data_IF_468451322382
#
_entry.id   IF_468451322382
#
_cell.length_a   1.000
_cell.length_b   1.000
_cell.length_c   1.000
_cell.angle_alpha   90.00
_cell.angle_beta   90.00
_cell.angle_gamma   90.00
#
_symmetry.space_group_name_H-M   'P 1'
#
loop_
_entity.id
_entity.type
_entity.pdbx_description
1 polymer ?
#
# COMPACT_ATOMS: atom_id res chain seq x y z
N UNK A 1 -18.06 -12.52 -25.70
CA UNK A 1 -18.34 -12.36 -24.67
C UNK A 1 -18.67 -10.96 -23.45
N UNK A 2 -19.81 -11.39 -23.06
CA UNK A 2 -19.88 -9.84 -22.38
C UNK A 2 -19.44 -9.54 -21.04
N UNK A 3 -19.72 -10.41 -20.19
CA UNK A 3 -18.99 -10.44 -18.83
C UNK A 3 -18.26 -11.67 -18.58
N UNK A 4 -17.10 -11.53 -17.01
CA UNK A 4 -16.32 -12.87 -17.37
C UNK A 4 -16.21 -12.05 -15.26
N UNK A 5 -16.56 -13.58 -15.04
CA UNK A 5 -16.53 -13.56 -13.49
C UNK A 5 -15.28 -13.91 -12.89
N UNK A 6 -14.54 -13.62 -11.93
CA UNK A 6 -13.35 -14.32 -11.53
C UNK A 6 -12.91 -13.69 -10.07
N UNK A 7 -12.46 -15.18 -9.38
CA UNK A 7 -12.00 -14.90 -8.62
C UNK A 7 -10.41 -15.40 -7.96
N UNK A 8 -9.32 -14.05 -7.59
CA UNK A 8 -8.32 -14.76 -7.66
C UNK A 8 -7.14 -14.78 -9.13
N UNK A 9 -8.26 -15.34 -9.90
CA UNK A 9 -7.58 -15.42 -11.08
C UNK A 9 -6.51 -14.44 -11.87
N UNK A 10 -7.58 -13.29 -11.94
CA UNK A 10 -7.05 -12.25 -12.25
C UNK A 10 -5.90 -11.13 -11.65
N UNK A 11 -5.78 -12.05 -10.50
CA UNK A 11 -4.52 -11.45 -9.94
C UNK A 11 -2.81 -12.16 -10.37
N UNK A 12 -2.53 -13.28 -11.14
CA UNK A 12 -1.44 -13.66 -11.58
C UNK A 12 -1.78 -14.32 -12.91
N UNK A 13 -1.22 -13.68 -14.53
CA UNK A 13 -0.92 -14.49 -15.43
C UNK A 13 -1.75 -14.04 -16.76
N UNK A 14 -3.39 -13.88 -16.51
CA UNK A 14 -4.29 -13.57 -17.09
C UNK A 14 -4.29 -12.48 -17.71
N UNK A 15 -3.97 -11.60 -19.11
CA UNK A 15 -4.59 -10.70 -19.90
C UNK A 15 -5.28 -10.96 -20.97
N UNK A 16 -6.37 -9.78 -20.41
CA UNK A 16 -7.47 -9.71 -21.59
C UNK A 16 -7.63 -8.12 -21.14
N UNK A 17 -6.61 -7.58 -22.64
CA UNK A 17 -6.71 -6.46 -23.60
C UNK A 17 -7.69 -5.26 -23.44
N UNK A 18 -8.95 -6.40 -23.75
CA UNK A 18 -10.24 -5.64 -24.59
C UNK A 18 -11.05 -5.34 -23.28
N UNK A 19 -11.04 -5.35 -21.78
CA UNK A 19 -11.57 -4.69 -21.15
C UNK A 19 -11.40 -3.44 -20.91
N UNK A 20 -13.06 -2.67 -20.59
CA UNK A 20 -13.39 -1.43 -20.98
C UNK A 20 -14.43 -1.26 -19.42
N UNK A 21 -14.37 -2.49 -18.49
CA UNK A 21 -14.87 -2.10 -17.51
C UNK A 21 -14.64 -3.05 -16.33
N UNK A 22 -14.51 -2.59 -15.03
CA UNK A 22 -13.86 -3.53 -14.17
C UNK A 22 -14.38 -3.16 -12.70
N UNK A 23 -15.28 -4.38 -12.40
CA UNK A 23 -16.05 -4.16 -10.96
C UNK A 23 -15.32 -4.72 -9.64
N UNK A 24 -14.71 -3.87 -9.06
CA UNK A 24 -14.16 -4.67 -7.85
C UNK A 24 -15.35 -4.63 -6.66
N UNK A 25 -15.47 -6.36 -6.20
CA UNK A 25 -16.52 -6.65 -5.49
C UNK A 25 -15.92 -6.90 -4.40
N UNK A 26 -14.16 -7.58 -3.92
CA UNK A 26 -13.82 -7.96 -3.22
C UNK A 26 -12.35 -6.73 -2.47
N UNK A 27 -12.68 -6.59 -1.54
CA UNK A 27 -11.91 -5.89 -0.70
C UNK A 27 -10.53 -6.13 -0.99
N UNK A 28 -9.29 -5.98 -1.44
CA UNK A 28 -7.31 -6.23 -1.13
C UNK A 28 -7.57 -5.74 0.09
N UNK A 29 -5.96 -6.41 0.46
CA UNK A 29 -6.10 -5.79 1.91
C UNK A 29 -4.09 -4.84 2.03
N UNK A 30 -3.64 -5.71 0.26
CA UNK A 30 -2.39 -4.36 -0.25
C UNK A 30 -2.99 -3.77 -1.01
N UNK A 31 -1.69 -2.30 -1.04
CA UNK A 31 -1.98 -1.52 -1.71
C UNK A 31 -1.51 -1.76 -3.05
N UNK A 32 -0.49 -2.71 -3.48
CA UNK A 32 -0.28 -3.41 -4.75
C UNK A 32 -0.80 -4.60 -5.67
N UNK A 33 -1.25 -4.96 -4.37
CA UNK A 33 -2.33 -5.67 -5.23
C UNK A 33 -3.56 -5.51 -5.89
N UNK A 34 -4.12 -4.06 -5.35
CA UNK A 34 -5.24 -3.17 -5.80
C UNK A 34 -4.12 -2.58 -7.40
N UNK A 35 -3.34 -1.95 -7.10
CA UNK A 35 -2.64 -1.36 -8.03
C UNK A 35 -2.23 -2.34 -9.35
N UNK A 36 -2.04 -4.09 -9.34
CA UNK A 36 -1.44 -4.59 -9.67
C UNK A 36 -2.91 -5.30 -10.69
N UNK A 37 -4.10 -5.27 -9.42
CA UNK A 37 -5.33 -5.59 -10.42
C UNK A 37 -5.79 -4.29 -11.21
N UNK A 38 -5.70 -3.17 -11.20
CA UNK A 38 -6.09 -1.83 -11.57
C UNK A 38 -5.22 -2.20 -12.87
N UNK A 39 -3.59 -2.07 -12.95
CA UNK A 39 -3.29 -2.46 -14.49
C UNK A 39 -3.45 -3.51 -15.12
N UNK A 40 -4.01 -4.71 -15.04
CA UNK A 40 -4.54 -5.33 -15.46
C UNK A 40 -5.76 -4.83 -16.80
N UNK A 41 -6.32 -4.31 -15.86
CA UNK A 41 -7.94 -3.84 -16.99
C UNK A 41 -7.06 -2.36 -17.36
N UNK A 42 -5.92 -1.79 -17.39
CA UNK A 42 -5.61 -0.34 -17.88
C UNK A 42 -4.70 -0.36 -19.02
N UNK A 43 -4.20 -1.93 -19.84
CA UNK A 43 -3.42 -2.16 -20.93
C UNK A 43 -4.38 -1.67 -21.96
N UNK A 44 -3.71 -1.15 -22.88
CA UNK A 44 -4.03 -0.73 -24.20
C UNK A 44 -4.56 -1.85 -25.32
N UNK A 45 -5.79 -1.35 -25.86
CA UNK A 45 -6.13 -2.04 -27.04
C UNK A 45 -6.49 -1.38 -28.00
N UNK A 46 -6.63 -1.70 -29.11
CA UNK A 46 -6.51 -1.31 -30.41
C UNK A 46 -8.81 -1.08 -30.14
N UNK A 47 -8.91 0.46 -30.49
CA UNK A 47 -10.21 0.87 -30.24
C UNK A 47 -11.08 1.16 -28.83
N UNK A 48 -9.50 0.97 -27.64
CA UNK A 48 -10.00 0.90 -26.79
C UNK A 48 -9.77 2.67 -26.34
N UNK A 49 -10.02 3.64 -25.70
CA UNK A 49 -9.96 4.85 -25.42
C UNK A 49 -9.73 5.32 -24.01
N UNK A 50 -10.73 4.67 -23.22
CA UNK A 50 -10.83 4.18 -21.23
C UNK A 50 -10.94 2.76 -21.17
N UNK A 51 -10.93 2.63 -19.54
CA UNK A 51 -11.45 1.58 -18.71
C UNK A 51 -12.54 2.67 -17.17
N UNK A 52 -13.39 1.97 -16.80
CA UNK A 52 -14.01 2.36 -16.25
C UNK A 52 -13.96 1.86 -15.09
N UNK A 53 -13.86 1.82 -14.10
CA UNK A 53 -13.18 1.18 -12.72
C UNK A 53 -14.47 1.78 -11.84
N UNK A 54 -14.87 0.74 -11.06
CA UNK A 54 -15.94 1.05 -9.92
C UNK A 54 -15.21 -0.39 -8.68
N UNK A 55 -14.74 0.72 -7.87
CA UNK A 55 -14.38 0.22 -6.40
C UNK A 55 -15.40 0.26 -5.40
N UNK A 56 -15.59 -0.66 -4.73
CA UNK A 56 -16.95 -0.66 -3.65
C UNK A 56 -15.72 -0.91 -2.02
N UNK A 57 -15.57 0.39 -1.97
CA UNK A 57 -14.74 0.97 -1.13
C UNK A 57 -15.12 0.84 0.85
N UNK A 58 -16.57 0.83 0.51
CA UNK A 58 -17.49 0.58 1.46
C UNK A 58 -17.37 -1.09 2.59
N UNK A 59 -16.36 -2.05 1.11
CA UNK A 59 -16.37 -3.32 2.46
C UNK A 59 -14.97 -3.11 2.36
N UNK A 60 -13.79 -2.49 2.74
CA UNK A 60 -12.47 -2.37 2.74
C UNK A 60 -12.62 -2.05 4.54
N UNK A 61 -11.68 -3.04 5.63
CA UNK A 61 -11.76 -2.79 7.21
C UNK A 61 -10.88 -1.47 6.56
N UNK A 62 -9.90 -1.49 5.83
CA UNK A 62 -8.77 -0.39 5.96
C UNK A 62 -9.17 0.31 4.53
N UNK A 63 -10.00 1.36 4.52
CA UNK A 63 -10.29 2.56 3.50
C UNK A 63 -9.28 3.42 3.68
N UNK A 64 -8.24 3.84 4.16
CA UNK A 64 -7.11 4.79 4.17
C UNK A 64 -6.32 3.99 2.83
N UNK A 65 -6.84 2.73 2.63
CA UNK A 65 -5.18 1.73 1.66
C UNK A 65 -5.53 2.55 0.19
N UNK A 66 -6.81 2.85 -0.33
CA UNK A 66 -6.77 3.08 -1.34
C UNK A 66 -6.51 4.34 -2.05
N UNK A 67 -6.58 5.31 -1.20
CA UNK A 67 -5.95 6.80 -1.94
C UNK A 67 -4.29 6.70 -1.46
N UNK A 68 -3.62 5.55 -0.57
CA UNK A 68 -2.30 5.38 -0.45
C UNK A 68 -1.90 4.57 -1.77
N UNK A 69 -2.84 3.66 -1.89
CA UNK A 69 -2.39 2.83 -3.34
C UNK A 69 -2.07 3.86 -4.37
N UNK A 70 -3.34 4.74 -4.36
CA UNK A 70 -3.59 5.53 -5.84
C UNK A 70 -2.92 6.57 -5.70
N UNK A 71 -2.65 7.05 -4.66
CA UNK A 71 -1.30 8.35 -4.64
C UNK A 71 0.11 8.22 -4.37
N UNK A 72 0.64 6.35 -4.82
CA UNK A 72 2.21 6.33 -4.24
C UNK A 72 2.35 6.99 -3.23
N UNK A 73 1.82 7.62 -2.29
CA UNK A 73 2.56 8.29 -0.84
C UNK A 73 2.41 7.24 0.09
N UNK A 74 3.96 6.33 0.25
CA UNK A 74 3.93 5.88 1.03
C UNK A 74 4.27 6.25 2.83
N UNK A 75 4.36 7.32 2.85
CA UNK A 75 4.97 8.13 4.27
C UNK A 75 3.89 7.86 5.43
N UNK A 76 2.10 7.06 4.93
CA UNK A 76 1.13 7.50 5.48
C UNK A 76 0.84 8.35 6.48
N UNK A 77 1.26 9.53 5.89
CA UNK A 77 0.86 11.23 6.69
C UNK A 77 -0.76 11.43 6.40
N UNK A 78 -1.67 11.39 7.52
CA UNK A 78 -2.94 11.80 7.61
C UNK A 78 -2.82 12.67 6.31
N UNK A 79 -2.72 14.34 6.70
CA UNK A 79 -2.93 15.05 5.98
C UNK A 79 -2.56 14.99 4.61
N UNK A 80 -1.69 14.54 3.98
CA UNK A 80 -1.49 14.13 2.46
C UNK A 80 -2.48 12.94 1.97
N UNK A 81 -3.00 12.26 2.73
CA UNK A 81 -4.31 11.28 2.36
C UNK A 81 -5.27 12.25 2.27
N UNK A 82 -5.46 12.98 3.31
CA UNK A 82 -6.37 13.76 3.42
C UNK A 82 -6.71 14.73 1.75
N UNK A 83 -5.75 15.52 1.87
CA UNK A 83 -5.43 16.54 0.68
C UNK A 83 -5.89 15.84 -0.50
N UNK A 84 -4.69 14.46 -0.96
CA UNK A 84 -5.22 13.76 -1.85
C UNK A 84 -6.62 13.43 -2.08
N UNK A 85 -7.59 12.97 -1.40
CA UNK A 85 -9.11 12.76 -1.29
C UNK A 85 -9.74 14.00 -1.48
N UNK A 86 -9.35 14.90 -0.95
CA UNK A 86 -9.97 16.46 -1.54
C UNK A 86 -9.90 17.14 -2.86
N UNK A 87 -8.59 16.79 -3.08
CA UNK A 87 -8.35 17.47 -4.79
C UNK A 87 -8.57 16.13 -5.68
N UNK A 88 -9.38 15.30 -5.23
CA UNK A 88 -10.16 14.40 -6.56
C UNK A 88 -9.13 13.46 -6.97
N UNK A 89 -7.77 13.25 -6.81
CA UNK A 89 -6.71 12.34 -7.68
C UNK A 89 -6.35 13.24 -8.63
N UNK A 90 -6.40 14.76 -8.87
CA UNK A 90 -5.82 15.67 -10.07
C UNK A 90 -4.10 15.30 -9.95
N UNK A 91 -3.68 14.57 -9.13
CA UNK A 91 -2.50 14.15 -9.21
C UNK A 91 -2.03 13.55 -9.72
N UNK A 92 -3.00 12.33 -10.22
CA UNK A 92 -2.61 10.80 -11.26
C UNK A 92 -1.76 11.52 -12.29
N UNK A 93 -0.69 11.10 -12.95
CA UNK A 93 -0.21 11.75 -14.26
C UNK A 93 -0.84 10.92 -15.41
N UNK A 94 -1.02 11.92 -16.52
CA UNK A 94 -2.28 11.37 -17.42
C UNK A 94 -3.32 11.66 -17.34
N UNK A 95 -4.42 11.20 -18.44
CA UNK A 95 -5.99 11.17 -18.71
C UNK A 95 -6.47 10.56 -17.91
N UNK A 96 -6.57 10.30 -16.78
CA UNK A 96 -6.51 9.32 -15.54
C UNK A 96 -7.37 10.26 -14.47
N UNK A 97 -8.75 9.81 -14.00
CA UNK A 97 -9.74 10.84 -13.35
C UNK A 97 -9.90 9.64 -11.85
N UNK A 98 -9.80 10.13 -11.00
CA UNK A 98 -10.36 9.15 -9.53
C UNK A 98 -11.40 10.30 -9.38
N UNK A 99 -12.88 9.54 -8.61
CA UNK A 99 -14.00 10.08 -8.19
C UNK A 99 -14.41 9.17 -6.94
N UNK A 100 -14.20 10.28 -5.61
CA UNK A 100 -14.60 9.58 -4.37
C UNK A 100 -16.10 10.04 -3.66
N UNK A 101 -17.37 9.29 -4.44
CA UNK A 101 -18.91 9.79 -4.07
C UNK A 101 -18.32 10.16 -2.33
N UNK A 102 -19.54 10.45 -1.59
CA UNK A 102 -19.25 11.39 -0.15
C UNK A 102 -19.57 10.24 0.77
N UNK A 103 -20.07 9.11 0.20
CA UNK A 103 -20.27 7.89 1.15
C UNK A 103 -18.93 7.49 1.86
N UNK A 104 -17.91 7.10 0.43
CA UNK A 104 -16.75 6.61 0.45
C UNK A 104 -15.89 7.64 1.32
N UNK A 105 -16.19 8.74 0.51
CA UNK A 105 -15.07 10.30 1.24
C UNK A 105 -15.30 9.74 2.85
N UNK A 106 -16.27 9.94 3.50
CA UNK A 106 -16.70 10.09 4.82
C UNK A 106 -16.16 8.33 5.79
N UNK A 107 -16.11 7.51 4.76
CA UNK A 107 -15.31 6.22 5.41
C UNK A 107 -14.05 6.51 5.13
N UNK A 108 -13.71 6.59 4.29
CA UNK A 108 -11.85 6.92 4.18
C UNK A 108 -11.63 7.91 5.38
N UNK A 109 -11.96 9.26 5.76
CA UNK A 109 -12.19 9.85 6.32
C UNK A 109 -11.60 9.31 7.99
N UNK A 110 -12.95 8.63 8.44
CA UNK A 110 -12.84 8.26 9.58
C UNK A 110 -11.83 6.80 9.82
N UNK A 111 -11.45 6.12 8.83
CA UNK A 111 -10.87 5.04 8.87
C UNK A 111 -9.16 5.59 8.63
N UNK A 112 -8.98 6.81 8.27
CA UNK A 112 -7.27 7.66 8.43
C UNK A 112 -7.50 7.86 10.22
N UNK A 113 -8.65 8.52 10.61
CA UNK A 113 -8.45 9.10 12.13
C UNK A 113 -8.17 8.12 12.53
N UNK A 114 -9.02 7.78 12.83
CA UNK A 114 -8.91 5.94 13.58
C UNK A 114 -7.30 5.30 13.27
N UNK A 115 -6.91 5.20 12.30
CA UNK A 115 -5.59 4.52 11.97
C UNK A 115 -4.42 5.20 12.73
N UNK A 116 -3.71 4.22 13.52
CA UNK A 116 -2.61 4.02 13.99
C UNK A 116 -1.30 4.31 13.40
N UNK A 117 -0.82 4.79 12.46
CA UNK A 117 0.31 4.20 10.83
C UNK A 117 1.59 4.09 11.80
N UNK A 118 1.40 4.25 13.52
CA UNK A 118 2.33 4.29 13.61
C UNK A 118 2.35 2.54 14.81
N UNK A 119 1.44 1.99 14.53
CA UNK A 119 1.65 1.02 14.91
C UNK A 119 2.45 -0.14 14.85
N UNK A 120 2.68 -0.98 15.82
CA UNK A 120 3.78 -1.92 15.67
C UNK A 120 3.61 -3.25 14.89
N UNK A 121 2.38 -3.76 14.66
CA UNK A 121 1.47 -4.45 14.22
C UNK A 121 1.24 -4.41 12.20
N UNK A 122 0.94 -3.04 11.98
CA UNK A 122 1.83 -2.40 11.21
C UNK A 122 2.39 -2.73 10.38
N UNK A 123 3.73 -2.11 11.30
CA UNK A 123 4.89 -2.19 10.75
C UNK A 123 5.81 -3.71 10.84
N UNK A 124 4.81 -4.79 11.14
CA UNK A 124 5.16 -5.90 11.55
C UNK A 124 4.81 -6.91 10.11
N UNK A 125 3.34 -6.78 9.75
CA UNK A 125 2.75 -6.90 8.35
C UNK A 125 3.69 -6.45 7.03
N UNK A 126 4.06 -5.36 7.32
CA UNK A 126 4.85 -4.68 6.04
C UNK A 126 6.20 -5.40 6.20
N UNK A 127 6.90 -5.68 7.12
CA UNK A 127 8.20 -6.52 7.05
C UNK A 127 8.01 -7.64 6.66
N UNK A 128 6.92 -8.13 7.03
CA UNK A 128 6.71 -9.66 6.70
C UNK A 128 7.00 -9.98 5.87
N UNK A 129 5.37 -9.51 4.86
CA UNK A 129 5.39 -9.30 3.53
C UNK A 129 6.57 -8.89 2.26
N UNK A 130 7.07 -7.81 2.91
CA UNK A 130 8.29 -7.60 2.21
C UNK A 130 9.58 -8.70 2.30
N UNK A 131 9.47 -9.25 4.06
CA UNK A 131 10.75 -10.36 4.00
C UNK A 131 10.42 -11.79 3.28
N UNK A 132 9.09 -11.71 3.10
CA UNK A 132 8.43 -13.16 1.94
C UNK A 132 8.54 -12.89 0.79
N UNK A 133 8.83 -11.46 0.37
CA UNK A 133 8.76 -11.36 -1.26
C UNK A 133 10.43 -11.49 -1.85
N UNK A 134 10.77 -11.23 -0.80
CA UNK A 134 12.58 -10.82 -0.68
C UNK A 134 13.41 -12.85 -0.77
N UNK A 135 12.53 -13.13 -0.10
CA UNK A 135 13.37 -14.82 0.36
C UNK A 135 14.15 -14.31 1.67
N UNK A 136 14.47 -13.05 1.97
CA UNK A 136 15.38 -12.78 3.00
C UNK A 136 15.77 -11.80 3.59
N UNK A 137 16.00 -11.38 4.92
CA UNK A 137 15.96 -10.35 6.00
C UNK A 137 16.03 -8.86 5.06
N UNK A 138 14.75 -7.73 4.85
CA UNK A 138 15.45 -6.82 4.13
C UNK A 138 16.56 -5.86 4.74
N UNK A 139 16.98 -5.34 3.53
CA UNK A 139 17.72 -4.22 4.41
C UNK A 139 17.17 -2.72 4.23
N UNK A 140 17.57 -1.24 4.29
CA UNK A 140 16.69 -0.44 4.45
C UNK A 140 16.44 0.19 2.86
N UNK A 141 17.45 -0.19 1.88
CA UNK A 141 16.97 0.22 0.56
C UNK A 141 15.48 -1.02 0.09
N UNK A 142 15.73 -2.03 0.44
CA UNK A 142 14.99 -2.50 0.41
C UNK A 142 13.13 -2.67 0.09
N UNK A 143 12.95 -1.61 1.81
CA UNK A 143 11.76 -0.77 1.44
C UNK A 143 11.53 0.27 0.80
N UNK A 144 12.85 1.08 0.30
CA UNK A 144 12.40 1.68 -1.03
C UNK A 144 11.94 1.40 -2.28
N UNK A 145 12.81 0.53 -2.28
CA UNK A 145 12.79 -0.24 -3.89
C UNK A 145 11.63 -1.17 -4.16
N UNK A 146 11.06 -2.10 -2.81
CA UNK A 146 9.92 -3.38 -3.24
C UNK A 146 9.06 -3.06 -1.89
N UNK A 147 8.99 -2.50 -0.93
CA UNK A 147 8.27 -2.45 0.22
C UNK A 147 7.10 -1.35 -0.04
N UNK A 148 5.87 -1.73 0.80
CA UNK A 148 4.54 -0.46 0.89
C UNK A 148 4.23 0.22 1.77
N UNK A 149 5.41 0.65 2.71
CA UNK A 149 5.69 1.47 3.98
C UNK A 149 7.22 1.93 3.66
N UNK A 150 7.10 3.19 3.85
CA UNK A 150 8.25 4.20 4.09
C UNK A 150 9.10 3.55 5.38
N UNK A 151 10.25 3.34 5.37
CA UNK A 151 11.05 2.79 6.60
C UNK A 151 10.98 3.42 7.73
N UNK A 152 11.31 5.08 7.62
CA UNK A 152 10.64 6.04 8.73
C UNK A 152 9.87 5.70 9.69
N UNK A 153 8.85 4.83 9.12
CA UNK A 153 7.83 4.73 10.19
C UNK A 153 8.53 3.81 11.51
N UNK A 154 9.07 2.91 11.37
CA UNK A 154 10.05 1.95 12.18
C UNK A 154 11.05 3.20 13.11
N UNK A 155 11.38 3.81 12.61
CA UNK A 155 12.52 4.35 13.52
C UNK A 155 11.39 5.54 14.03
N UNK A 156 10.43 6.35 13.20
CA UNK A 156 9.17 7.11 13.88
C UNK A 156 8.46 6.23 15.02
N UNK A 157 8.70 4.86 15.39
CA UNK A 157 7.73 4.04 16.16
C UNK A 157 8.71 4.32 18.06
N UNK A 158 8.14 4.76 18.61
CA UNK A 158 8.56 5.83 20.10
C UNK A 158 9.48 4.30 21.21
N UNK A 159 8.83 3.11 20.83
CA UNK A 159 9.16 1.66 21.36
C UNK A 159 10.32 0.83 20.64
N UNK A 160 10.57 1.37 19.68
CA UNK A 160 11.76 0.91 18.40
C UNK A 160 12.81 1.50 17.79
N UNK A 161 12.66 2.82 17.63
CA UNK A 161 13.46 4.23 17.62
C UNK A 161 14.62 3.55 16.81
N UNK A 162 14.85 2.04 16.14
CA UNK A 162 15.47 1.79 15.10
C UNK A 162 15.21 0.68 14.22
N UNK A 163 15.76 0.89 13.18
CA UNK A 163 15.67 -0.61 12.53
C UNK A 163 16.51 -2.07 13.22
N UNK A 164 17.62 -1.58 13.58
CA UNK A 164 18.09 -2.89 14.74
C UNK A 164 17.47 -3.48 15.79
N UNK A 165 16.48 -2.55 16.15
CA UNK A 165 16.03 -2.39 17.41
C UNK A 165 14.41 -3.48 17.38
N UNK A 166 14.32 -3.31 15.83
CA UNK A 166 13.43 -4.14 15.33
C UNK A 166 13.40 -5.23 15.39
N UNK A 167 14.63 -5.26 14.68
CA UNK A 167 15.21 -6.89 14.47
C UNK A 167 15.52 -7.84 15.34
N UNK A 168 16.69 -7.30 16.29
CA UNK A 168 16.66 -8.08 17.28
C UNK A 168 14.93 -8.33 18.36
N UNK A 169 14.40 -7.73 18.20
CA UNK A 169 13.19 -7.67 19.18
C UNK A 169 12.02 -9.24 18.24
N UNK A 170 12.10 -8.83 16.58
CA UNK A 170 11.22 -9.60 16.00
C UNK A 170 11.31 -10.92 15.41
N UNK A 171 12.84 -10.40 14.32
CA UNK A 171 13.19 -11.06 13.79
C UNK A 171 14.24 -12.15 14.53
N UNK A 172 13.35 -13.60 14.39
CA UNK A 172 14.09 -14.88 15.19
C UNK A 172 15.45 -15.26 14.42
N UNK A 173 15.32 -15.27 13.28
CA UNK A 173 17.14 -15.41 12.01
C UNK A 173 17.92 -14.34 12.38
N UNK A 174 17.56 -13.50 13.29
CA UNK A 174 18.60 -12.38 13.01
C UNK A 174 19.46 -12.09 14.19
N UNK A 175 21.06 -12.58 13.82
CA UNK A 175 21.90 -13.24 15.14
C UNK A 175 23.18 -12.19 15.65
N UNK A 176 23.21 -10.82 14.89
CA UNK A 176 24.12 -10.17 15.17
C UNK A 176 23.11 -9.05 16.12
N UNK A 177 24.55 -8.72 17.33
CA UNK A 177 24.14 -7.84 18.66
C UNK A 177 25.30 -7.02 18.29
N UNK A 178 24.64 -5.89 18.45
CA UNK A 178 25.91 -4.56 18.79
C UNK A 178 26.43 -4.69 19.96
N UNK A 179 27.32 -3.71 20.14
CA UNK A 179 27.93 -3.28 21.59
C UNK A 179 27.24 -2.37 21.79
N UNK A 180 27.29 -1.66 23.34
CA UNK A 180 26.40 -0.65 23.73
C UNK A 180 26.98 0.97 23.11
N UNK A 181 28.30 0.57 22.97
CA UNK A 181 28.73 1.53 22.00
C UNK A 181 28.02 1.92 20.67
N UNK A 182 28.06 1.03 19.98
CA UNK A 182 27.72 0.86 18.98
C UNK A 182 26.03 1.35 18.59
N UNK A 183 25.07 0.89 19.58
CA UNK A 183 24.15 0.97 19.60
C UNK A 183 23.52 2.32 19.75
N UNK A 184 24.67 2.79 20.48
CA UNK A 184 24.56 4.40 20.67
C UNK A 184 24.36 4.94 19.90
N UNK A 185 25.62 4.96 18.74
CA UNK A 185 25.87 5.60 17.63
C UNK A 185 24.64 5.88 16.45
N UNK A 186 23.65 4.36 16.69
CA UNK A 186 22.46 4.04 15.71
C UNK A 186 21.39 5.05 16.37
N UNK A 187 21.35 5.23 17.69
CA UNK A 187 20.25 6.19 18.27
C UNK A 187 20.42 7.79 17.90
N UNK A 188 21.83 8.27 17.16
CA UNK A 188 21.99 9.26 16.93
C UNK A 188 21.79 9.92 15.02
N UNK A 189 21.31 8.17 14.58
CA UNK A 189 21.45 8.88 12.78
C UNK A 189 19.62 8.65 12.44
#
# INVERSE_FOLDING_TARGET
LDYIFSVEILNEGVDIVEVNQVIMLRPTQSPIVFIQQLGRGLRKANGKEYVVILDFIGNYNNNFMIPIALSGDRTYNKDNIRRYIMEGGRVIPGASTVHFDEISRKKIFASVDNANFSDIKLIKENYTTLKNKLGRIPNLRDFDDYGEMDVIRIFDNKSLGSYYKFLVKYEKEYKVRLLENEEKVIEFI
#
